data_IF_245332661431
#
_entry.id   IF_245332661431
#
_cell.length_a   1.000
_cell.length_b   1.000
_cell.length_c   1.000
_cell.angle_alpha   90.00
_cell.angle_beta   90.00
_cell.angle_gamma   90.00
#
_symmetry.space_group_name_H-M   'P 1'
#
loop_
_entity.id
_entity.type
_entity.pdbx_description
1 polymer ?
#
# COMPACT_ATOMS: atom_id res chain seq x y z
N UNK A 1 -2.43 -1.89 16.31
CA UNK A 1 -3.69 -1.27 15.72
C UNK A 1 -3.60 -0.54 14.96
N UNK A 2 -2.89 0.99 15.85
CA UNK A 2 -3.55 2.50 15.22
C UNK A 2 -2.81 1.99 14.19
N UNK A 3 -1.30 1.88 13.88
CA UNK A 3 -0.52 2.24 12.49
C UNK A 3 -1.70 1.59 11.48
N UNK A 4 -1.94 0.37 11.32
CA UNK A 4 -2.69 0.05 10.43
C UNK A 4 -3.54 0.82 9.30
N UNK A 5 -4.98 1.28 10.30
CA UNK A 5 -5.73 2.25 10.00
C UNK A 5 -5.55 3.39 9.70
N UNK A 6 -3.94 4.10 9.77
CA UNK A 6 -3.45 5.03 9.63
C UNK A 6 -3.07 4.96 8.44
N UNK A 7 -2.44 3.97 7.68
CA UNK A 7 -1.59 3.61 6.22
C UNK A 7 -3.03 3.35 5.33
N UNK A 8 -4.10 3.02 6.22
CA UNK A 8 -5.60 2.79 5.23
C UNK A 8 -6.12 4.25 4.52
N UNK A 9 -5.74 4.83 5.60
CA UNK A 9 -6.36 5.95 5.25
C UNK A 9 -5.20 7.24 4.40
N UNK A 10 -4.49 7.07 4.58
CA UNK A 10 -3.35 7.46 3.49
C UNK A 10 -3.17 6.92 2.49
N UNK A 11 -3.51 5.20 2.37
CA UNK A 11 -4.06 5.12 0.52
C UNK A 11 -4.74 5.47 0.04
N UNK A 12 -5.92 5.82 1.03
CA UNK A 12 -7.41 6.10 0.22
C UNK A 12 -7.39 7.40 -0.29
N UNK A 13 -6.57 8.55 0.63
CA UNK A 13 -6.21 9.70 0.29
C UNK A 13 -5.19 9.65 -1.29
N UNK A 14 -3.93 8.60 -1.20
CA UNK A 14 -3.52 9.01 -2.45
C UNK A 14 -3.78 8.29 -3.49
N UNK A 15 -5.18 7.31 -3.27
CA UNK A 15 -5.61 6.64 -4.73
C UNK A 15 -6.96 7.93 -5.31
N UNK A 16 -7.36 8.57 -4.14
CA UNK A 16 -8.60 9.71 -4.65
C UNK A 16 -7.23 11.05 -5.61
N UNK A 17 -5.99 11.06 -5.14
CA UNK A 17 -5.20 12.07 -5.42
C UNK A 17 -4.67 11.63 -7.03
N UNK A 18 -4.51 10.06 -7.15
CA UNK A 18 -4.60 9.68 -8.39
C UNK A 18 -5.58 9.63 -9.20
N UNK A 19 -6.76 9.38 -8.83
CA UNK A 19 -7.72 9.58 -9.71
C UNK A 19 -8.25 11.08 -10.27
N UNK A 20 -8.18 12.20 -9.59
CA UNK A 20 -8.15 12.72 -9.53
C UNK A 20 -6.79 14.05 -10.33
N UNK A 21 -6.28 12.93 -11.09
CA UNK A 21 -4.84 13.84 -11.17
C UNK A 21 -4.90 13.59 -12.94
N UNK A 22 -4.94 14.62 -13.26
CA UNK A 22 -5.00 14.94 -15.22
C UNK A 22 -3.86 13.58 -15.26
N UNK A 23 -4.43 12.75 -16.20
CA UNK A 23 -3.73 11.94 -17.64
C UNK A 23 -2.49 12.46 -18.23
N UNK A 24 -3.05 13.94 -18.73
CA UNK A 24 -1.93 14.48 -19.31
C UNK A 24 -0.54 14.56 -18.72
N UNK A 25 -0.96 14.97 -17.47
CA UNK A 25 0.14 14.98 -16.59
C UNK A 25 0.75 14.45 -16.12
N UNK A 26 1.97 13.62 -17.10
CA UNK A 26 2.71 12.46 -16.62
C UNK A 26 3.93 12.23 -15.24
N UNK A 27 4.23 13.42 -14.99
CA UNK A 27 5.11 13.70 -14.10
C UNK A 27 4.08 13.50 -12.92
N UNK A 28 3.33 13.93 -12.53
CA UNK A 28 2.61 13.89 -11.56
C UNK A 28 1.85 12.59 -11.30
N UNK A 29 0.93 12.35 -11.95
CA UNK A 29 0.70 10.61 -12.15
C UNK A 29 1.98 9.78 -11.86
N UNK A 30 2.84 10.35 -12.30
CA UNK A 30 4.60 9.16 -11.93
C UNK A 30 4.30 9.11 -10.47
N UNK A 31 4.40 10.84 -9.86
CA UNK A 31 4.76 10.81 -8.52
C UNK A 31 3.38 10.46 -7.39
N UNK A 32 2.27 10.54 -7.59
CA UNK A 32 1.44 10.02 -7.32
C UNK A 32 0.97 8.07 -7.39
N UNK A 33 1.43 7.76 -8.29
CA UNK A 33 1.44 6.56 -8.41
C UNK A 33 2.91 5.61 -7.60
N UNK A 34 4.13 6.27 -7.58
CA UNK A 34 5.03 5.91 -6.77
C UNK A 34 4.55 6.42 -5.20
N UNK A 35 3.90 7.10 -5.01
CA UNK A 35 3.28 7.53 -3.40
C UNK A 35 2.35 6.28 -3.08
N UNK A 36 1.47 5.87 -4.57
CA UNK A 36 0.39 4.77 -3.60
C UNK A 36 1.14 3.61 -3.25
N UNK A 37 2.39 3.38 -4.59
CA UNK A 37 2.89 1.83 -4.25
C UNK A 37 3.86 1.63 -2.86
N UNK A 38 4.46 2.85 -2.53
CA UNK A 38 4.85 3.05 -1.11
C UNK A 38 3.97 2.31 0.01
N UNK A 39 2.60 2.97 0.02
CA UNK A 39 1.96 2.81 1.04
C UNK A 39 1.10 1.57 0.71
N UNK A 40 1.01 0.90 -0.29
CA UNK A 40 0.89 -0.60 -0.48
C UNK A 40 1.97 -1.68 0.35
N UNK A 41 3.07 -1.03 0.04
CA UNK A 41 4.07 -1.86 0.79
C UNK A 41 3.85 -1.72 2.54
N UNK A 42 3.46 -0.69 2.65
CA UNK A 42 3.64 -0.34 4.43
C UNK A 42 2.31 -1.10 4.54
N UNK A 43 1.33 -0.84 4.05
CA UNK A 43 0.17 -1.50 4.56
C UNK A 43 0.58 -2.92 4.38
N UNK A 44 0.86 -3.79 3.84
CA UNK A 44 1.14 -5.40 3.79
C UNK A 44 2.36 -5.24 4.75
N UNK A 45 3.40 -4.90 5.05
CA UNK A 45 4.15 -4.64 6.32
C UNK A 45 3.25 -4.57 7.20
N UNK A 46 2.86 -3.64 7.78
CA UNK A 46 1.67 -3.73 9.27
C UNK A 46 0.83 -4.41 8.80
N UNK A 47 0.08 -4.65 8.18
CA UNK A 47 -0.83 -6.50 7.68
C UNK A 47 -0.09 -7.63 8.55
N UNK A 48 1.40 -8.22 7.84
CA UNK A 48 2.36 -8.78 8.13
C UNK A 48 3.06 -8.77 9.81
N UNK A 49 2.68 -7.82 10.28
CA UNK A 49 3.29 -7.47 11.57
C UNK A 49 2.09 -7.54 12.48
N UNK A 50 1.14 -7.53 12.09
CA UNK A 50 -0.71 -7.52 13.16
C UNK A 50 -0.45 -9.12 12.60
N UNK A 51 -0.35 -9.87 11.75
CA UNK A 51 -0.20 -11.29 11.78
C UNK A 51 1.04 -11.89 12.43
N UNK A 52 2.09 -11.61 12.40
CA UNK A 52 3.18 -12.33 13.23
C UNK A 52 3.26 -11.89 14.60
N UNK A 53 2.71 -11.25 14.96
CA UNK A 53 2.40 -10.65 16.62
C UNK A 53 1.83 -11.41 17.17
N UNK A 54 0.82 -12.38 16.11
CA UNK A 54 -0.13 -13.45 16.52
C UNK A 54 0.52 -14.72 16.06
N UNK A 55 1.38 -14.98 15.39
CA UNK A 55 2.08 -16.52 14.79
C UNK A 55 3.39 -15.85 14.56
N UNK A 56 4.64 -16.35 15.16
CA UNK A 56 6.08 -16.66 14.97
C UNK A 56 5.63 -18.03 13.88
N UNK A 57 5.76 -18.40 12.57
CA UNK A 57 6.28 -19.03 11.96
C UNK A 57 6.12 -18.47 10.05
N UNK A 58 6.84 -17.93 9.82
CA UNK A 58 7.65 -19.21 8.83
C UNK A 58 7.27 -18.77 7.14
N UNK A 59 7.95 -17.98 6.83
CA UNK A 59 9.25 -18.49 5.52
C UNK A 59 8.23 -18.81 4.24
N UNK A 60 7.52 -17.83 3.51
CA UNK A 60 7.58 -18.21 2.45
C UNK A 60 7.00 -16.84 1.05
N UNK A 61 8.15 -16.70 0.18
CA UNK A 61 7.87 -15.95 -1.11
C UNK A 61 6.63 -16.62 -1.43
N UNK A 62 5.47 -16.24 -1.69
CA UNK A 62 4.39 -16.23 -2.67
C UNK A 62 3.92 -15.06 -3.02
N UNK A 63 4.12 -15.22 -4.19
CA UNK A 63 3.75 -14.71 -5.61
C UNK A 63 2.16 -14.71 -5.68
N UNK A 64 1.30 -13.93 -4.67
CA UNK A 64 -0.06 -13.84 -5.13
C UNK A 64 -0.26 -12.48 -6.38
N UNK A 65 -0.20 -14.12 -7.52
CA UNK A 65 -0.73 -13.43 -8.98
C UNK A 65 -2.15 -13.14 -8.86
N UNK A 66 -2.22 -12.05 -9.94
CA UNK A 66 -3.43 -11.86 -10.52
C UNK A 66 -3.82 -12.92 -11.11
N UNK A 67 -5.01 -13.60 -10.45
CA UNK A 67 -6.44 -13.92 -11.61
C UNK A 67 -7.39 -14.24 -10.71
#
# INVERSE_FOLDING_TARGET
>A
MLNHGRVILRLEKARRELLATDPGDKEKLLAVSRKVDKLIVEYHRTKHDLRTGRLRLEDNCTCISLV
#
